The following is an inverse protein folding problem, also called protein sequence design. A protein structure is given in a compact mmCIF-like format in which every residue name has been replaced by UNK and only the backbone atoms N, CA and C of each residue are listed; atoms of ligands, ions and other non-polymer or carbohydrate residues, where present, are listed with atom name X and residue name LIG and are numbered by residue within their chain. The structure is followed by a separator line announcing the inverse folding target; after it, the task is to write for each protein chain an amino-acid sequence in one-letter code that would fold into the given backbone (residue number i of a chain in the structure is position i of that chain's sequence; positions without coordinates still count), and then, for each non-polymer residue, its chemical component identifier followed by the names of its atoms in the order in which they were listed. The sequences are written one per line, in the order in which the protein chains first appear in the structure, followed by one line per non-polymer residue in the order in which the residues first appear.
data_IF_088529686726
#
_entry.id   IF_088529686726
#
_cell.length_a   1.000
_cell.length_b   1.000
_cell.length_c   1.000
_cell.angle_alpha   90.00
_cell.angle_beta   90.00
_cell.angle_gamma   90.00
#
_symmetry.space_group_name_H-M   'P 1'
#
loop_
_entity.id
_entity.type
_entity.pdbx_description
1 polymer ?
#
# COMPACT_ATOMS: atom_id res chain seq x y z
N UNK A 1 -0.65 -6.00 -25.19
CA UNK A 1 -0.92 -6.13 -23.85
C UNK A 1 -0.69 -7.23 -22.61
N UNK A 2 -2.20 -8.68 -23.67
CA UNK A 2 -2.25 -9.65 -23.23
C UNK A 2 -1.53 -10.78 -22.39
N UNK A 3 -0.23 -10.83 -23.33
CA UNK A 3 1.41 -11.50 -22.58
C UNK A 3 2.14 -10.71 -21.89
N UNK A 4 2.01 -9.60 -21.53
CA UNK A 4 2.82 -8.87 -20.50
C UNK A 4 1.70 -8.97 -19.45
N UNK A 5 0.36 -9.11 -19.31
CA UNK A 5 -0.13 -9.11 -18.07
C UNK A 5 -0.27 -10.53 -17.79
N UNK A 6 0.21 -11.57 -19.14
CA UNK A 6 0.15 -13.33 -18.15
C UNK A 6 1.32 -13.40 -17.25
N UNK A 7 2.41 -12.74 -18.17
CA UNK A 7 4.04 -13.38 -18.06
C UNK A 7 3.70 -12.29 -16.16
N UNK A 8 3.47 -11.15 -15.99
CA UNK A 8 3.36 -10.56 -15.50
C UNK A 8 2.43 -11.05 -13.70
N UNK A 9 1.09 -11.53 -14.11
CA UNK A 9 0.27 -11.99 -13.08
C UNK A 9 1.09 -13.05 -12.75
N UNK A 10 1.22 -14.43 -13.99
CA UNK A 10 2.22 -15.57 -13.32
C UNK A 10 3.38 -15.52 -12.59
N UNK A 11 4.26 -14.71 -12.74
CA UNK A 11 5.10 -14.57 -12.16
C UNK A 11 5.12 -13.99 -10.60
N UNK A 12 4.24 -12.91 -10.72
CA UNK A 12 4.29 -12.56 -9.09
C UNK A 12 3.40 -13.77 -8.70
N UNK A 13 2.43 -14.44 -9.32
CA UNK A 13 1.93 -15.55 -8.55
C UNK A 13 1.94 -16.72 -8.14
N UNK A 14 3.41 -16.38 -8.94
CA UNK A 14 4.59 -17.76 -8.63
C UNK A 14 5.81 -17.65 -7.71
N UNK A 15 5.99 -16.61 -7.37
CA UNK A 15 6.74 -15.96 -6.45
C UNK A 15 5.95 -15.69 -4.96
N UNK A 16 4.65 -15.72 -4.66
CA UNK A 16 3.95 -15.16 -3.56
C UNK A 16 3.78 -16.77 -3.09
N UNK A 17 3.53 -17.62 -3.93
CA UNK A 17 3.19 -18.94 -3.37
C UNK A 17 4.65 -19.25 -3.29
N UNK A 18 5.59 -19.50 -4.23
CA UNK A 18 6.74 -20.26 -3.78
C UNK A 18 7.44 -19.18 -2.26
N UNK A 19 7.21 -17.62 -1.80
CA UNK A 19 7.49 -17.06 -0.57
C UNK A 19 6.57 -17.87 0.66
N UNK A 20 5.24 -18.07 0.33
CA UNK A 20 4.13 -18.33 1.64
C UNK A 20 4.70 -20.22 2.10
N UNK A 21 4.62 -20.88 0.69
CA UNK A 21 5.17 -21.96 0.81
C UNK A 21 6.13 -22.65 1.44
N UNK A 22 7.77 -22.24 0.97
CA UNK A 22 8.93 -21.99 1.27
C UNK A 22 8.78 -21.72 2.69
N UNK A 23 8.02 -20.43 3.40
CA UNK A 23 8.17 -20.14 4.39
C UNK A 23 7.29 -20.56 5.38
N UNK A 24 6.09 -21.13 5.32
CA UNK A 24 5.41 -22.89 6.29
C UNK A 24 6.27 -23.52 5.54
N UNK A 25 7.01 -24.10 5.17
CA UNK A 25 7.37 -25.47 5.14
C UNK A 25 9.08 -25.08 6.29
N UNK A 26 9.46 -24.08 6.38
CA UNK A 26 10.59 -23.61 7.06
C UNK A 26 10.36 -23.29 8.50
N UNK A 27 9.15 -22.83 8.59
CA UNK A 27 8.80 -22.56 10.25
C UNK A 27 7.56 -23.03 11.00
N UNK A 28 6.76 -24.04 10.08
CA UNK A 28 5.35 -24.72 10.32
C UNK A 28 4.22 -23.13 10.78
N UNK A 29 3.78 -23.92 11.77
CA UNK A 29 3.01 -22.94 12.42
C UNK A 29 3.25 -21.53 13.56
N UNK A 30 4.78 -21.48 13.34
CA UNK A 30 5.22 -20.58 13.81
C UNK A 30 5.66 -19.36 12.81
N UNK A 31 5.23 -20.01 11.63
CA UNK A 31 5.47 -18.74 10.84
C UNK A 31 4.98 -17.36 10.76
N UNK A 32 6.05 -16.26 11.59
CA UNK A 32 5.50 -14.66 11.56
C UNK A 32 4.78 -14.60 9.95
N UNK A 33 4.36 -12.95 10.58
CA UNK A 33 3.81 -12.06 8.78
C UNK A 33 4.71 -11.57 8.28
N UNK A 34 5.87 -10.92 9.36
CA UNK A 34 7.67 -10.70 8.60
C UNK A 34 8.36 -11.91 8.79
N UNK A 35 8.65 -12.80 7.29
CA UNK A 35 9.34 -13.93 7.61
C UNK A 35 11.13 -13.50 8.33
N UNK A 36 11.28 -12.21 7.97
CA UNK A 36 12.82 -11.78 8.24
C UNK A 36 12.88 -11.86 10.14
N UNK A 37 11.86 -11.72 10.64
CA UNK A 37 11.73 -11.36 12.01
C UNK A 37 11.85 -13.00 12.38
N UNK A 38 11.67 -14.23 11.70
CA UNK A 38 11.18 -15.43 11.93
C UNK A 38 12.48 -16.55 12.15
N UNK A 39 14.00 -15.27 11.48
CA UNK A 39 15.25 -16.08 11.54
C UNK A 39 15.88 -15.14 12.80
N UNK A 40 15.35 -14.40 13.38
CA UNK A 40 16.41 -13.70 14.52
C UNK A 40 17.47 -14.74 15.42
N UNK A 41 17.27 -15.86 15.39
CA UNK A 41 18.52 -16.70 16.11
C UNK A 41 19.22 -17.23 14.98
N UNK A 42 18.76 -16.91 13.93
CA UNK A 42 19.49 -18.34 13.03
C UNK A 42 20.90 -17.49 11.90
N UNK A 43 22.39 -18.22 12.27
CA UNK A 43 23.35 -17.25 11.29
C UNK A 43 23.23 -17.46 9.82
N UNK A 44 23.13 -16.64 9.11
CA UNK A 44 23.72 -15.73 8.74
C UNK A 44 23.18 -14.35 9.57
N UNK A 45 23.95 -13.40 10.07
CA UNK A 45 23.05 -12.12 10.62
C UNK A 45 23.19 -11.13 9.32
N UNK A 46 23.81 -11.51 8.32
CA UNK A 46 24.85 -10.71 7.50
C UNK A 46 23.69 -10.48 5.94
N UNK A 47 22.58 -11.70 6.43
CA UNK A 47 21.76 -11.81 5.17
C UNK A 47 20.71 -11.38 5.50
N UNK A 48 20.14 -11.16 6.85
CA UNK A 48 18.90 -10.73 7.17
C UNK A 48 19.47 -9.01 6.73
N UNK A 49 20.10 -8.57 7.16
CA UNK A 49 20.83 -7.14 7.03
C UNK A 49 20.42 -6.68 5.00
N UNK A 50 21.23 -7.87 4.68
CA UNK A 50 21.40 -7.13 3.06
C UNK A 50 19.69 -7.24 2.78
N UNK A 51 18.85 -8.20 3.15
CA UNK A 51 17.69 -8.21 2.99
C UNK A 51 17.06 -7.00 3.34
N UNK A 52 17.39 -6.40 4.79
CA UNK A 52 16.26 -5.19 5.11
C UNK A 52 16.76 -3.82 4.10
N UNK A 53 18.25 -4.19 3.71
CA UNK A 53 19.09 -2.67 3.29
C UNK A 53 18.15 -2.95 1.66
N UNK A 54 18.16 -3.95 1.22
CA UNK A 54 16.85 -3.99 -0.15
C UNK A 54 15.70 -3.71 0.37
N UNK A 55 15.21 -3.60 1.16
CA UNK A 55 13.41 -3.70 1.32
C UNK A 55 13.55 -1.89 1.61
N UNK A 56 14.79 -1.35 2.71
CA UNK A 56 14.82 0.03 2.43
C UNK A 56 15.32 0.74 1.26
N UNK A 57 16.01 0.23 0.25
CA UNK A 57 15.97 1.07 -1.07
C UNK A 57 14.72 0.61 -1.77
N UNK A 58 13.83 -0.23 -1.71
CA UNK A 58 12.92 -0.66 -2.53
C UNK A 58 11.67 0.33 -2.07
N UNK A 59 11.80 0.37 -0.92
CA UNK A 59 10.52 1.26 -0.32
C UNK A 59 10.59 2.68 -0.34
N UNK A 60 12.10 2.79 -0.31
CA UNK A 60 12.42 4.80 -0.70
C UNK A 60 11.71 4.75 -2.13
N UNK A 61 12.14 4.36 -2.78
CA UNK A 61 11.73 4.35 -4.74
C UNK A 61 10.43 3.90 -4.23
N UNK A 62 9.71 3.60 -3.72
CA UNK A 62 7.86 3.42 -3.79
C UNK A 62 7.49 4.35 -3.05
N UNK A 63 7.76 4.66 -2.36
CA UNK A 63 7.16 5.81 -1.50
C UNK A 63 7.10 7.45 -2.20
N UNK A 64 8.22 7.48 -3.07
CA UNK A 64 8.68 8.71 -3.86
C UNK A 64 7.71 8.46 -4.89
N UNK A 65 7.34 7.72 -5.84
CA UNK A 65 6.21 7.42 -6.45
C UNK A 65 5.10 7.58 -6.09
N UNK A 66 4.61 6.88 -5.26
CA UNK A 66 3.35 6.98 -4.79
C UNK A 66 2.62 7.86 -3.92
N UNK A 67 3.92 8.87 -3.49
CA UNK A 67 3.23 10.52 -3.24
C UNK A 67 3.11 11.41 -4.15
N UNK A 68 3.66 10.96 -5.67
CA UNK A 68 3.24 11.97 -6.89
C UNK A 68 2.14 12.01 -6.69
N UNK A 69 1.31 11.49 -7.16
CA UNK A 69 -0.33 11.99 -7.49
C UNK A 69 -1.19 11.92 -6.71
N UNK A 70 -0.60 11.63 -5.25
CA UNK A 70 -1.44 12.75 -4.06
C UNK A 70 -0.97 14.50 -3.72
N UNK A 71 0.97 14.38 -4.07
CA UNK A 71 0.74 15.94 -3.67
C UNK A 71 0.18 16.56 -5.13
N UNK A 72 0.30 15.97 -6.54
CA UNK A 72 -0.04 16.56 -7.84
C UNK A 72 -1.82 17.06 -7.33
N UNK A 73 -2.57 16.00 -6.73
CA UNK A 73 -4.15 16.30 -6.79
C UNK A 73 -4.39 17.44 -5.88
N UNK A 74 -3.69 17.40 -4.31
CA UNK A 74 -3.80 18.82 -3.72
C UNK A 74 -3.14 19.98 -4.07
N UNK A 75 -1.98 19.93 -4.70
CA UNK A 75 -1.15 21.15 -5.37
C UNK A 75 -2.63 21.61 -6.39
N UNK A 76 -2.45 20.92 -7.31
CA UNK A 76 -3.42 21.20 -8.40
C UNK A 76 -4.95 21.41 -8.06
N UNK A 77 -5.53 21.37 -7.00
CA UNK A 77 -6.65 21.15 -6.04
C UNK A 77 -6.64 22.57 -5.57
N UNK A 78 -5.36 23.27 -4.84
CA UNK A 78 -5.57 24.27 -4.14
C UNK A 78 -5.17 25.33 -5.12
N UNK A 79 -4.24 24.74 -6.32
CA UNK A 79 -3.80 26.40 -7.21
C UNK A 79 -5.77 26.67 -7.95
N UNK A 80 -6.11 25.62 -8.42
CA UNK A 80 -7.60 25.66 -9.07
C UNK A 80 -8.70 26.86 -7.77
N UNK A 81 -8.46 26.56 -6.67
CA UNK A 81 -9.95 27.25 -5.73
C UNK A 81 -9.01 27.89 -5.25
N UNK A 82 -7.84 28.44 -4.92
CA UNK A 82 -7.34 29.71 -4.59
C UNK A 82 -6.10 30.26 -5.16
N UNK A 83 -6.32 30.65 -6.70
CA UNK A 83 -5.30 31.44 -7.52
C UNK A 83 -4.89 32.76 -6.98
N UNK A 84 -5.98 33.39 -6.44
CA UNK A 84 -5.40 34.61 -5.85
C UNK A 84 -4.14 34.51 -4.49
N UNK A 85 -4.23 33.48 -3.62
CA UNK A 85 -3.60 33.54 -2.36
C UNK A 85 -1.86 33.10 -3.07
N UNK A 86 -1.14 33.99 -2.81
CA UNK A 86 0.24 34.61 -3.13
C UNK A 86 1.06 33.47 -2.31
N UNK A 87 0.56 32.98 -1.11
CA UNK A 87 1.91 31.33 -0.51
C UNK A 87 1.39 30.30 -1.62
N UNK A 88 -0.04 30.07 -2.17
CA UNK A 88 -0.13 28.89 -3.01
C UNK A 88 0.07 29.10 -4.49
N UNK A 89 -0.09 30.45 -4.98
CA UNK A 89 0.42 29.85 -6.44
C UNK A 89 1.95 30.99 -6.88
N UNK A 90 2.38 31.65 -5.82
CA UNK A 90 3.79 32.40 -5.70
C UNK A 90 5.10 31.69 -6.00
N UNK A 91 5.87 31.09 -7.30
CA UNK A 91 7.11 30.45 -7.08
C UNK A 91 8.37 31.72 -7.05
N UNK A 92 8.88 31.70 -6.02
CA UNK A 92 10.08 31.52 -5.49
C UNK A 92 11.20 31.06 -5.62
N UNK A 93 12.02 32.29 -7.08
CA UNK A 93 13.56 31.93 -7.49
C UNK A 93 13.94 31.59 -6.91
N UNK A 94 15.04 30.56 -5.75
CA UNK A 94 16.24 30.39 -4.92
C UNK A 94 17.20 30.15 -6.05
N UNK A 95 18.29 31.01 -6.20
CA UNK A 95 19.08 30.81 -6.67
C UNK A 95 20.04 29.75 -6.02
N UNK A 96 20.34 28.97 -6.09
CA UNK A 96 21.68 28.15 -5.20
C UNK A 96 22.81 27.93 -6.26
N UNK A 97 23.52 29.21 -6.20
CA UNK A 97 24.80 29.05 -7.11
C UNK A 97 24.71 29.85 -8.75
N UNK A 98 25.41 29.50 -9.41
CA UNK A 98 25.08 30.43 -10.67
C UNK A 98 24.91 29.43 -11.60
N UNK A 99 24.26 28.51 -11.23
CA UNK A 99 23.95 26.85 -12.20
C UNK A 99 22.61 26.28 -12.01
N UNK A 100 21.74 26.26 -10.46
CA UNK A 100 20.87 25.46 -10.28
C UNK A 100 19.73 26.63 -9.81
N UNK A 101 19.09 27.30 -10.74
CA UNK A 101 18.00 28.43 -9.99
C UNK A 101 17.08 27.31 -9.74
N UNK A 102 16.32 27.02 -8.56
CA UNK A 102 14.90 26.36 -8.05
C UNK A 102 13.73 26.64 -7.87
N UNK A 103 12.92 26.85 -8.35
CA UNK A 103 11.55 27.56 -8.42
C UNK A 103 10.94 26.78 -7.19
N UNK A 104 11.05 27.69 -5.99
CA UNK A 104 10.49 26.88 -4.40
C UNK A 104 9.01 28.11 -4.27
N UNK A 105 8.44 26.86 -4.26
CA UNK A 105 6.36 27.31 -3.44
C UNK A 105 6.70 27.10 -2.27
N UNK A 106 5.98 27.93 -1.75
CA UNK A 106 6.37 28.10 -0.06
C UNK A 106 4.96 27.08 0.00
N UNK A 107 4.10 27.13 -0.52
CA UNK A 107 2.84 25.94 -0.13
C UNK A 107 3.46 24.45 -0.48
N UNK A 108 3.91 24.06 -1.80
CA UNK A 108 4.48 22.46 -1.94
C UNK A 108 5.52 22.74 -0.83
N UNK A 109 6.47 22.92 -0.88
CA UNK A 109 7.19 22.83 0.76
C UNK A 109 7.07 22.46 2.21
N UNK A 110 5.72 23.65 2.38
CA UNK A 110 5.06 23.08 3.74
C UNK A 110 4.33 21.98 3.59
N UNK A 111 3.26 21.83 2.58
CA UNK A 111 2.47 20.68 2.45
C UNK A 111 2.76 19.51 1.94
N UNK A 112 4.32 19.44 1.36
CA UNK A 112 5.38 18.61 1.78
C UNK A 112 5.35 17.49 2.86
N UNK A 113 6.44 18.85 3.77
CA UNK A 113 7.26 18.56 4.72
C UNK A 113 6.25 17.94 5.75
N UNK A 114 4.43 18.48 6.01
CA UNK A 114 3.88 18.29 6.86
C UNK A 114 3.15 16.72 6.66
N UNK A 115 3.14 16.44 5.05
CA UNK A 115 2.68 15.05 5.15
C UNK A 115 3.56 14.12 5.78
N UNK A 116 5.13 14.37 4.91
CA UNK A 116 6.36 13.24 5.61
C UNK A 116 5.89 12.94 6.95
N UNK A 117 5.91 14.14 7.84
CA UNK A 117 6.20 14.14 9.12
C UNK A 117 4.68 13.34 9.85
N UNK A 118 3.44 13.54 9.25
CA UNK A 118 2.06 13.51 9.55
C UNK A 118 2.18 11.13 8.70
N UNK A 119 3.02 11.15 7.79
CA UNK A 119 2.76 10.07 7.36
C UNK A 119 4.05 8.95 8.79
N UNK A 120 4.94 9.69 8.48
CA UNK A 120 6.22 9.15 9.42
C UNK A 120 5.48 8.89 11.24
N UNK A 121 4.88 10.03 11.63
CA UNK A 121 4.10 9.91 12.74
C UNK A 121 3.38 8.85 12.72
N UNK A 122 2.35 8.62 12.07
CA UNK A 122 1.06 7.41 11.96
C UNK A 122 2.24 6.04 11.63
N UNK A 123 3.09 5.92 11.55
CA UNK A 123 4.19 4.76 11.14
C UNK A 123 4.63 3.94 12.66
N UNK A 124 5.27 5.48 13.30
CA UNK A 124 5.34 5.22 14.97
C UNK A 124 4.67 4.50 16.10
N UNK A 125 2.86 5.28 15.94
CA UNK A 125 2.26 4.69 16.25
C UNK A 125 1.21 3.65 16.30
N UNK A 126 2.00 3.30 15.14
CA UNK A 126 1.01 1.81 14.36
C UNK A 126 1.98 1.09 14.25
N UNK A 127 2.45 0.15 14.89
CA UNK A 127 3.44 -1.10 14.82
C UNK A 127 2.77 -2.21 14.06
N UNK A 128 1.60 -2.61 13.86
CA UNK A 128 0.70 -3.44 13.04
C UNK A 128 0.66 -3.25 11.98
N UNK A 129 1.78 -3.73 11.06
CA UNK A 129 1.77 -3.57 9.54
C UNK A 129 1.33 -4.51 9.15
N UNK A 130 1.07 -5.91 9.69
CA UNK A 130 1.02 -6.91 8.59
C UNK A 130 -1.21 -6.61 8.70
N UNK A 131 -1.28 -6.24 10.12
CA UNK A 131 -3.19 -6.17 10.42
C UNK A 131 -3.82 -4.82 9.84
N UNK A 132 -2.57 -3.58 9.25
CA UNK A 132 -3.19 -2.53 8.61
C UNK A 132 -3.01 -2.57 6.99
N UNK A 133 -2.19 -3.38 6.49
CA UNK A 133 -2.26 -4.21 5.38
C UNK A 133 -3.51 -5.11 5.05
N UNK A 134 -3.73 -6.04 5.98
CA UNK A 134 -4.91 -6.73 5.77
C UNK A 134 -6.20 -6.15 5.50
N UNK A 135 -6.31 -4.85 6.83
CA UNK A 135 -7.79 -4.32 6.37
C UNK A 135 -7.82 -3.41 5.39
N UNK A 136 -6.80 -2.68 4.85
CA UNK A 136 -6.76 -1.75 4.04
C UNK A 136 -6.56 -2.95 2.15
N UNK A 137 -6.00 -4.12 2.32
CA UNK A 137 -5.81 -4.67 1.24
C UNK A 137 -7.68 -5.61 0.83
N UNK A 138 -8.44 -6.06 2.46
CA UNK A 138 -9.68 -6.33 2.29
C UNK A 138 -10.85 -5.22 2.04
N UNK A 139 -10.73 -4.05 2.33
CA UNK A 139 -11.63 -2.80 1.97
C UNK A 139 -11.51 -2.27 0.30
N UNK A 140 -9.76 -2.42 -0.05
CA UNK A 140 -9.97 -2.28 -1.39
C UNK A 140 -9.91 -3.29 -2.59
N UNK A 141 -10.01 -4.46 -1.84
CA UNK A 141 -9.99 -5.53 -2.82
C UNK A 141 -11.41 -5.96 -3.87
N UNK A 142 -12.50 -5.91 -2.72
CA UNK A 142 -13.72 -6.05 -3.21
C UNK A 142 -13.98 -5.03 -4.22
N UNK A 143 -14.72 -3.94 -3.98
CA UNK A 143 -15.11 -2.79 -4.82
C UNK A 143 -13.98 -2.78 -5.86
N UNK A 144 -12.61 -2.44 -6.01
CA UNK A 144 -11.77 -1.79 -6.67
C UNK A 144 -11.13 -3.23 -7.73
N UNK A 145 -11.21 -4.43 -7.53
CA UNK A 145 -10.59 -5.09 -8.02
C UNK A 145 -11.51 -6.26 -8.54
N UNK A 146 -12.66 -6.32 -7.70
CA UNK A 146 -13.54 -8.00 -8.22
C UNK A 146 -14.93 -6.35 -8.79
N UNK A 147 -15.74 -6.18 -8.06
CA UNK A 147 -16.95 -5.33 -8.54
C UNK A 147 -17.22 -4.53 -9.55
N UNK A 148 -16.11 -3.38 -9.53
CA UNK A 148 -16.28 -2.77 -10.82
C UNK A 148 -15.88 -3.03 -11.68
N UNK A 149 -14.24 -4.15 -12.11
CA UNK A 149 -14.27 -4.63 -13.14
C UNK A 149 -15.23 -5.39 -13.43
N UNK A 150 -16.05 -6.53 -12.77
CA UNK A 150 -17.11 -7.18 -13.36
C UNK A 150 -17.95 -6.49 -13.84
N UNK A 151 -18.64 -5.02 -13.04
CA UNK A 151 -19.73 -4.91 -13.53
C UNK A 151 -19.63 -4.05 -15.09
N UNK A 152 -18.59 -3.00 -14.96
CA UNK A 152 -17.64 -2.84 -15.90
C UNK A 152 -17.93 -3.69 -17.18
N UNK A 153 -17.32 -5.05 -17.29
CA UNK A 153 -17.58 -6.15 -18.10
C UNK A 153 -18.79 -6.61 -18.36
N UNK A 154 -19.77 -6.69 -17.54
CA UNK A 154 -20.95 -6.94 -17.94
C UNK A 154 -22.25 -5.82 -19.04
N UNK A 155 -21.46 -5.01 -18.17
CA UNK A 155 -22.24 -3.49 -18.81
C UNK A 155 -21.35 -3.24 -20.26
N UNK A 156 -20.14 -3.34 -20.60
CA UNK A 156 -19.56 -3.01 -21.93
C UNK A 156 -20.01 -4.52 -22.57
N UNK A 157 -20.01 -5.83 -22.26
CA UNK A 157 -20.83 -6.71 -23.18
C UNK A 157 -22.20 -6.92 -23.27
N UNK A 158 -22.95 -6.08 -22.57
CA UNK A 158 -24.44 -6.32 -22.96
C UNK A 158 -24.96 -7.65 -21.91
N UNK A 159 -24.16 -8.23 -21.24
CA UNK A 159 -25.11 -9.54 -20.78
C UNK A 159 -25.73 -9.42 -19.98
N UNK A 160 -26.62 -10.06 -20.88
CA UNK A 160 -28.46 -10.32 -19.99
C UNK A 160 -28.38 -10.78 -18.79
N UNK A 161 -28.70 -10.25 -17.67
CA UNK A 161 -29.69 -10.68 -16.70
C UNK A 161 -29.51 -11.70 -16.60
N UNK A 162 -29.68 -12.58 -15.55
CA UNK A 162 -29.89 -14.59 -15.39
C UNK A 162 -29.10 -15.16 -16.59
N UNK A 163 -28.61 -14.81 -17.29
CA UNK A 163 -27.99 -15.63 -17.93
C UNK A 163 -26.58 -16.16 -17.08
N UNK A 164 -26.73 -17.44 -18.01
CA UNK A 164 -25.25 -18.49 -16.95
C UNK A 164 -24.10 -17.92 -16.21
N UNK A 165 -23.20 -17.07 -17.52
CA UNK A 165 -22.10 -16.01 -17.16
C UNK A 165 -22.70 -14.51 -16.29
N UNK A 166 -23.82 -14.01 -16.20
CA UNK A 166 -24.14 -13.27 -15.42
C UNK A 166 -24.36 -13.79 -13.86
N UNK A 167 -24.84 -15.18 -13.82
CA UNK A 167 -25.06 -15.47 -12.72
C UNK A 167 -23.61 -16.12 -12.20
N UNK A 168 -22.49 -16.79 -12.89
CA UNK A 168 -21.63 -17.05 -12.85
C UNK A 168 -20.34 -15.97 -11.69
N UNK A 169 -20.63 -14.67 -12.87
CA UNK A 169 -19.82 -13.30 -12.22
C UNK A 169 -20.06 -12.57 -11.20
N UNK A 170 -21.50 -12.46 -11.07
CA UNK A 170 -22.05 -12.08 -9.86
C UNK A 170 -22.33 -13.07 -8.58
N UNK A 171 -21.93 -14.73 -8.88
CA UNK A 171 -21.58 -15.53 -7.79
C UNK A 171 -20.06 -15.21 -7.53
N UNK A 172 -19.05 -15.01 -8.06
CA UNK A 172 -17.51 -14.88 -7.84
C UNK A 172 -17.27 -13.43 -7.14
N UNK A 173 -18.01 -12.37 -7.30
CA UNK A 173 -18.38 -11.17 -6.73
C UNK A 173 -18.72 -11.26 -5.13
N UNK A 174 -19.71 -11.71 -4.93
CA UNK A 174 -20.34 -12.22 -3.84
C UNK A 174 -19.81 -13.15 -3.24
N UNK A 175 -18.94 -13.48 -3.24
CA UNK A 175 -17.75 -15.01 -2.77
C UNK A 175 -16.23 -14.04 -2.35
N UNK A 176 -16.18 -13.40 -3.24
CA UNK A 176 -15.04 -12.20 -2.95
C UNK A 176 -15.63 -11.55 -1.80
N UNK A 177 -16.75 -10.25 -1.98
CA UNK A 177 -17.14 -9.74 -1.13
C UNK A 177 -17.31 -10.66 0.62
N UNK A 178 -17.80 -11.85 0.51
CA UNK A 178 -17.85 -12.43 1.73
C UNK A 178 -16.05 -12.56 2.55
N UNK A 179 -15.03 -13.19 1.51
CA UNK A 179 -13.67 -13.58 1.67
C UNK A 179 -13.31 -11.97 2.37
N UNK A 180 -13.36 -10.80 2.44
CA UNK A 180 -12.93 -9.28 1.55
C UNK A 180 -13.84 -9.26 3.37
N UNK A 181 -14.97 -9.23 3.74
CA UNK A 181 -15.28 -9.00 4.94
C UNK A 181 -14.84 -9.69 5.79
N UNK A 182 -14.80 -11.03 5.83
CA UNK A 182 -13.68 -12.09 6.59
C UNK A 182 -12.58 -11.76 6.90
N UNK A 183 -11.85 -10.82 6.00
CA UNK A 183 -10.47 -10.38 6.17
C UNK A 183 -10.31 -9.37 6.94
N UNK A 184 -11.46 -8.45 6.50
CA UNK A 184 -11.45 -7.11 7.46
C UNK A 184 -12.08 -7.20 8.93
N UNK A 185 -12.64 -8.11 9.18
CA UNK A 185 -13.15 -8.41 11.06
C UNK A 185 -11.56 -9.13 11.13
N UNK A 186 -11.03 -10.05 10.68
CA UNK A 186 -10.04 -10.94 11.37
C UNK A 186 -8.47 -9.52 11.27
N UNK A 187 -8.78 -8.73 10.80
CA UNK A 187 -7.65 -7.98 10.48
C UNK A 187 -8.07 -6.74 11.88
N UNK A 188 -9.50 -6.17 11.95
CA UNK A 188 -9.66 -5.56 13.41
C UNK A 188 -9.66 -6.11 14.47
N UNK A 189 -9.46 -7.62 14.21
CA UNK A 189 -9.32 -8.66 15.96
C UNK A 189 -8.48 -8.64 16.12
N UNK A 190 -6.99 -8.70 14.93
CA UNK A 190 -5.51 -8.58 15.32
C UNK A 190 -4.97 -6.91 15.60
N UNK A 191 -6.00 -6.10 15.32
CA UNK A 191 -5.21 -4.69 15.55
C UNK A 191 -6.03 -4.59 16.95
N UNK A 192 -6.90 -5.44 17.71
CA UNK A 192 -7.65 -5.03 18.99
C UNK A 192 -6.81 -5.82 19.94
N UNK A 193 -6.68 -6.55 19.59
CA UNK A 193 -5.79 -7.64 20.18
C UNK A 193 -4.37 -7.32 20.52
N UNK A 194 -3.19 -6.06 19.50
CA UNK A 194 -2.45 -5.79 19.80
C UNK A 194 -2.37 -4.62 20.33
N UNK A 195 -3.26 -3.55 20.38
CA UNK A 195 -3.68 -2.54 20.87
C UNK A 195 -3.81 -2.35 21.94
N UNK A 196 -4.38 -4.02 22.73
CA UNK A 196 -3.90 -4.23 24.27
C UNK A 196 -2.80 -4.33 25.05
N UNK A 197 -2.00 -4.58 24.35
CA UNK A 197 -0.77 -5.03 24.62
C UNK A 197 0.38 -3.73 24.38
N UNK A 198 -0.09 -2.83 23.50
CA UNK A 198 0.38 -1.65 23.03
C UNK A 198 0.59 -0.62 23.89
N UNK A 199 1.84 -0.11 24.57
CA UNK A 199 2.42 1.11 25.23
C UNK A 199 2.49 1.94 24.03
N UNK A 200 2.68 3.24 23.95
CA UNK A 200 3.08 4.10 23.12
C UNK A 200 4.44 4.69 23.56
N UNK A 201 5.03 4.30 22.56
CA UNK A 201 6.84 4.64 22.76
C UNK A 201 7.96 3.83 23.75
N UNK A 202 7.40 2.81 24.13
CA UNK A 202 8.08 1.57 24.83
C UNK A 202 8.27 0.51 23.75
N UNK A 203 9.50 0.19 23.69
CA UNK A 203 10.53 -0.95 23.35
C UNK A 203 10.19 -2.09 24.07
N UNK A 204 9.53 -3.19 24.12
CA UNK A 204 9.98 -4.41 24.62
C UNK A 204 11.32 -4.61 24.04
N UNK A 205 12.34 -4.47 24.91
CA UNK A 205 13.35 -4.95 24.92
C UNK A 205 13.11 -6.42 25.08
#
# INVERSE_FOLDING_TARGET
MKKATLVGVSTTTAFYMLCGCLGYAAFGNGAKGNILTGFGFYEPYWLIDFANVCIVVHLVGAYQVFCQPIFAAVEGFAAATWPNAGFITREHRVAAGKRLGFNLNLFRLTWRTAFVIVSTLLAILMPFFNDILGFLGAIGFWPLTVYFPVEMYIRQRGIPRYTTRWVALQTLSFLCFLVSLAAAVASIEGVTESLKNYVPFKTKS
#
